data_IF_557128385355
#
_entry.id   IF_557128385355
#
_cell.length_a   1.000
_cell.length_b   1.000
_cell.length_c   1.000
_cell.angle_alpha   90.00
_cell.angle_beta   90.00
_cell.angle_gamma   90.00
#
_symmetry.space_group_name_H-M   'P 1'
#
loop_
_entity.id
_entity.type
_entity.pdbx_description
1 polymer ?
#
# COMPACT_ATOMS: atom_id res chain seq x y z
N UNK A 1 -26.98 13.25 34.50
CA UNK A 1 -26.78 12.14 33.43
C UNK A 1 -26.10 12.66 32.26
N UNK A 2 -24.40 12.92 32.78
CA UNK A 2 -23.44 12.94 31.32
C UNK A 2 -23.36 12.33 30.57
N UNK A 3 -23.39 12.98 28.91
CA UNK A 3 -23.54 11.70 28.01
C UNK A 3 -21.85 11.71 27.72
N UNK A 4 -21.51 9.81 28.18
CA UNK A 4 -19.99 9.51 27.75
C UNK A 4 -19.90 9.67 26.17
N UNK A 5 -19.34 10.87 26.21
CA UNK A 5 -18.40 11.32 25.04
C UNK A 5 -17.12 10.28 24.70
N UNK A 6 -17.74 8.69 24.28
CA UNK A 6 -16.43 7.98 23.43
C UNK A 6 -15.42 8.92 22.89
N UNK A 7 -14.11 8.92 22.92
CA UNK A 7 -12.98 9.80 22.53
C UNK A 7 -13.40 9.52 21.04
N UNK A 8 -13.74 10.53 19.72
CA UNK A 8 -13.41 9.95 18.73
C UNK A 8 -12.28 10.47 18.15
N UNK A 9 -11.71 9.04 17.97
CA UNK A 9 -9.86 8.83 18.19
C UNK A 9 -9.84 8.54 15.91
N UNK A 10 -10.75 10.14 15.69
CA UNK A 10 -10.32 9.86 14.19
C UNK A 10 -9.83 11.05 13.74
N UNK A 11 -9.10 12.24 14.47
CA UNK A 11 -8.98 13.35 14.00
C UNK A 11 -7.24 13.02 13.77
N UNK A 12 -6.59 12.24 14.76
CA UNK A 12 -5.27 12.43 14.11
C UNK A 12 -5.06 10.59 13.80
N UNK A 13 -5.35 9.95 12.98
CA UNK A 13 -4.97 8.62 12.17
C UNK A 13 -3.90 9.19 11.30
N UNK A 14 -3.24 7.76 11.37
CA UNK A 14 -2.55 7.29 10.29
C UNK A 14 -3.33 6.03 9.29
N UNK A 15 -3.37 6.19 8.20
CA UNK A 15 -4.07 4.70 7.68
C UNK A 15 -3.19 4.61 6.72
N UNK A 16 -3.46 2.87 6.71
CA UNK A 16 -2.49 2.25 6.10
C UNK A 16 -3.36 1.47 5.10
N UNK A 17 -3.04 1.35 3.32
CA UNK A 17 -3.59 0.92 2.54
C UNK A 17 -2.03 -0.17 1.55
N UNK A 18 -2.88 -1.25 1.08
CA UNK A 18 -1.96 -2.42 0.85
C UNK A 18 -2.52 -2.64 -0.43
N UNK A 19 -1.51 -2.72 -1.44
CA UNK A 19 -2.41 -3.19 -3.05
C UNK A 19 -2.23 -4.38 -2.86
N UNK A 20 -2.21 -5.60 -3.58
CA UNK A 20 -2.17 -6.71 -3.56
C UNK A 20 -2.83 -7.15 -4.75
N UNK A 21 -2.50 -8.61 -4.94
CA UNK A 21 -3.20 -9.63 -5.90
C UNK A 21 -4.32 -10.67 -5.42
N UNK A 22 -5.72 -10.12 -5.98
CA UNK A 22 -7.23 -11.12 -5.41
C UNK A 22 -6.87 -12.26 -6.30
N UNK A 23 -6.68 -13.47 -6.41
CA UNK A 23 -7.49 -14.43 -7.46
C UNK A 23 -8.91 -14.57 -7.16
N UNK A 24 -9.29 -14.75 -8.26
CA UNK A 24 -10.79 -14.81 -8.51
C UNK A 24 -11.56 -15.75 -9.01
N UNK A 25 -12.27 -16.85 -8.69
CA UNK A 25 -13.17 -17.85 -9.16
C UNK A 25 -13.24 -17.68 -10.83
N UNK A 26 -13.01 -18.19 -11.68
CA UNK A 26 -13.75 -17.78 -13.23
C UNK A 26 -15.06 -18.88 -13.45
N UNK A 27 -15.66 -18.74 -13.51
CA UNK A 27 -16.93 -19.71 -13.70
C UNK A 27 -17.46 -20.07 -14.77
N UNK A 28 -16.65 -19.68 -16.01
CA UNK A 28 -16.41 -20.13 -17.13
C UNK A 28 -15.24 -21.53 -17.88
N UNK A 29 -14.17 -21.40 -17.47
CA UNK A 29 -12.86 -22.10 -17.24
C UNK A 29 -12.17 -23.17 -16.11
N UNK A 30 -11.65 -24.45 -16.87
CA UNK A 30 -11.15 -24.41 -16.30
C UNK A 30 -9.71 -24.29 -16.15
N UNK A 31 -9.24 -23.07 -16.40
CA UNK A 31 -8.29 -21.92 -16.02
C UNK A 31 -7.57 -21.52 -14.94
N UNK A 32 -6.42 -21.09 -14.44
CA UNK A 32 -6.06 -20.74 -13.54
C UNK A 32 -6.79 -19.22 -12.81
N UNK A 33 -7.06 -18.99 -12.04
CA UNK A 33 -8.14 -17.83 -11.53
C UNK A 33 -7.21 -16.59 -12.24
N UNK A 34 -8.29 -15.80 -12.64
CA UNK A 34 -7.61 -14.44 -12.91
C UNK A 34 -6.63 -13.75 -11.75
N UNK A 35 -6.32 -13.06 -11.80
CA UNK A 35 -5.25 -12.42 -10.37
C UNK A 35 -5.78 -10.69 -10.74
N UNK A 36 -6.47 -10.17 -9.99
CA UNK A 36 -6.89 -8.65 -9.63
C UNK A 36 -6.18 -8.01 -9.05
N UNK A 37 -5.58 -6.72 -8.94
CA UNK A 37 -4.74 -5.85 -8.38
C UNK A 37 -6.24 -5.55 -7.85
N UNK A 38 -6.02 -5.38 -6.14
CA UNK A 38 -6.50 -4.75 -5.31
C UNK A 38 -6.04 -3.75 -3.92
N UNK A 39 -6.80 -2.75 -3.61
CA UNK A 39 -5.74 -1.88 -2.89
C UNK A 39 -7.06 -2.19 -1.33
N UNK A 40 -6.89 -2.59 -0.53
CA UNK A 40 -7.39 -2.65 1.37
C UNK A 40 -7.00 -1.77 1.49
N UNK A 41 -7.75 -1.24 3.01
CA UNK A 41 -7.36 -0.32 3.82
C UNK A 41 -7.41 -1.43 4.74
N UNK A 42 -5.97 -1.75 5.51
CA UNK A 42 -6.00 -2.64 6.78
C UNK A 42 -5.92 -2.27 7.63
N UNK A 43 -5.48 -0.88 8.20
CA UNK A 43 -5.84 -0.40 9.75
C UNK A 43 -5.21 0.62 9.71
N UNK A 44 -5.76 1.50 11.22
CA UNK A 44 -5.63 2.74 11.31
C UNK A 44 -5.04 2.98 12.80
N UNK A 45 -3.95 4.05 12.61
CA UNK A 45 -3.34 3.74 14.07
C UNK A 45 -2.62 5.74 14.37
N UNK A 46 -2.80 5.89 15.83
CA UNK A 46 -2.65 7.24 16.20
C UNK A 46 -1.29 7.90 15.89
N UNK A 47 -0.16 6.93 16.08
CA UNK A 47 1.50 7.24 14.97
C UNK A 47 1.81 6.06 14.24
N UNK A 48 2.88 6.71 13.57
CA UNK A 48 3.60 5.81 12.39
C UNK A 48 4.00 4.55 13.21
N UNK A 49 4.39 4.36 14.36
CA UNK A 49 5.20 3.26 15.11
C UNK A 49 3.74 2.48 15.11
N UNK A 50 3.17 2.80 15.86
CA UNK A 50 1.73 2.00 16.07
C UNK A 50 1.18 0.70 14.86
N UNK A 51 1.18 2.27 13.72
CA UNK A 51 0.83 1.55 12.17
C UNK A 51 1.34 0.79 11.52
N UNK A 52 2.86 0.65 11.91
CA UNK A 52 3.83 -0.31 11.52
C UNK A 52 3.72 -1.72 12.37
N UNK A 53 3.57 -1.26 13.42
CA UNK A 53 3.38 -2.71 14.42
C UNK A 53 2.41 -3.25 13.95
N UNK A 54 1.01 -2.62 14.23
CA UNK A 54 -0.19 -3.49 13.72
C UNK A 54 -0.10 -3.65 12.52
N UNK A 55 0.73 -3.74 11.40
CA UNK A 55 0.95 -3.76 9.97
C UNK A 55 1.83 -4.92 9.78
N UNK A 56 2.88 -5.05 10.74
CA UNK A 56 3.82 -6.44 11.06
C UNK A 56 3.06 -7.81 11.71
N UNK A 57 2.00 -7.37 12.80
CA UNK A 57 1.00 -8.41 12.95
C UNK A 57 -0.15 -8.94 11.85
N UNK A 58 -0.25 -8.14 11.25
CA UNK A 58 -1.11 -8.60 9.95
C UNK A 58 -0.42 -9.34 9.05
N UNK A 59 0.69 -8.82 8.70
CA UNK A 59 1.27 -9.46 8.02
C UNK A 59 1.68 -10.96 8.65
N UNK A 60 2.44 -11.02 9.34
CA UNK A 60 2.28 -12.02 9.91
C UNK A 60 1.67 -13.26 9.58
N UNK A 61 0.81 -12.96 10.61
CA UNK A 61 -0.51 -13.87 10.42
C UNK A 61 -1.26 -13.95 9.28
N UNK A 62 -0.68 -13.68 8.19
CA UNK A 62 -1.45 -13.19 6.98
C UNK A 62 -3.19 -13.23 7.02
N UNK A 63 -3.40 -12.11 7.90
CA UNK A 63 -4.95 -11.64 8.22
C UNK A 63 -5.04 -10.60 7.62
N UNK A 64 -5.25 -10.40 6.31
CA UNK A 64 -5.42 -9.58 5.28
C UNK A 64 -7.24 -9.26 5.42
N UNK A 65 -7.47 -8.09 5.73
CA UNK A 65 -8.91 -7.51 5.71
C UNK A 65 -9.43 -7.39 4.11
N UNK A 66 -9.88 -9.00 3.56
CA UNK A 66 -10.21 -9.22 2.31
C UNK A 66 -12.34 -8.43 2.63
N UNK A 67 -12.22 -7.13 2.44
CA UNK A 67 -13.81 -7.28 2.36
C UNK A 67 -14.40 -7.65 1.16
N UNK A 68 -16.07 -7.82 1.24
CA UNK A 68 -17.56 -7.44 2.16
C UNK A 68 -18.16 -8.52 3.08
N UNK A 69 -18.92 -8.45 4.17
CA UNK A 69 -19.84 -9.15 4.63
C UNK A 69 -20.88 -9.66 3.75
N UNK A 70 -20.60 -11.04 3.32
CA UNK A 70 -21.60 -11.41 2.92
C UNK A 70 -21.46 -12.35 1.40
N UNK A 71 -19.83 -12.82 1.00
CA UNK A 71 -19.37 -13.25 0.54
C UNK A 71 -18.98 -14.98 1.03
N UNK A 72 -19.18 -16.21 0.27
CA UNK A 72 -18.85 -17.05 0.92
C UNK A 72 -17.43 -17.51 1.52
N UNK A 73 -17.37 -18.37 2.60
CA UNK A 73 -15.97 -18.73 3.33
C UNK A 73 -14.80 -18.99 2.65
N UNK A 74 -14.91 -19.13 1.64
CA UNK A 74 -13.90 -19.84 0.73
C UNK A 74 -13.50 -18.50 -0.40
N UNK A 75 -13.17 -17.29 -0.01
CA UNK A 75 -12.61 -16.21 -0.36
C UNK A 75 -11.33 -16.46 -0.92
N UNK A 76 -10.83 -15.83 -2.22
CA UNK A 76 -9.76 -15.68 -2.81
C UNK A 76 -8.18 -15.29 -1.87
N UNK A 77 -7.64 -16.04 -2.34
CA UNK A 77 -5.95 -15.51 -1.55
C UNK A 77 -5.60 -14.18 -1.64
N UNK A 78 -5.68 -13.40 -1.28
CA UNK A 78 -5.05 -11.72 -1.63
C UNK A 78 -3.45 -11.91 -1.38
N UNK A 79 -2.29 -12.16 -2.11
CA UNK A 79 -1.34 -11.86 -2.27
C UNK A 79 -0.65 -10.26 -2.28
N UNK A 80 -0.49 -9.73 -1.08
CA UNK A 80 -0.08 -8.18 -0.63
C UNK A 80 1.45 -8.15 -1.20
N UNK A 81 1.39 -6.73 -2.07
CA UNK A 81 2.21 -6.65 -2.86
C UNK A 81 3.33 -5.17 -2.35
N UNK A 82 2.60 -4.55 -2.12
CA UNK A 82 3.24 -3.19 -1.72
C UNK A 82 2.60 -2.52 -0.41
N UNK A 83 2.48 -1.28 0.15
CA UNK A 83 2.13 -0.54 0.67
C UNK A 83 2.26 0.31 1.41
N UNK A 84 1.31 1.47 1.53
CA UNK A 84 1.63 3.14 1.23
C UNK A 84 0.82 3.35 2.94
N UNK A 85 1.42 3.92 3.55
CA UNK A 85 0.94 4.88 4.77
C UNK A 85 0.34 6.17 4.75
N UNK A 86 -0.40 6.65 4.81
CA UNK A 86 -1.28 8.14 4.35
C UNK A 86 -1.70 8.63 5.95
N UNK A 87 -1.26 9.85 6.05
CA UNK A 87 -1.76 10.56 7.07
C UNK A 87 -2.81 11.13 6.99
N UNK A 88 -3.48 12.17 8.12
CA UNK A 88 -5.24 12.42 8.00
C UNK A 88 -5.54 13.25 6.91
N UNK A 89 -4.44 14.20 6.14
CA UNK A 89 -4.75 15.12 5.21
C UNK A 89 -3.97 14.09 3.99
N UNK A 90 -4.29 13.15 3.27
CA UNK A 90 -4.18 11.67 2.22
C UNK A 90 -2.87 12.44 2.12
N UNK A 91 -1.59 12.78 2.64
CA UNK A 91 -0.32 12.62 2.49
C UNK A 91 0.23 11.18 2.88
N UNK A 92 1.14 11.23 2.03
CA UNK A 92 1.88 10.05 1.72
C UNK A 92 3.12 9.90 2.98
N UNK A 93 3.02 8.74 4.02
CA UNK A 93 3.73 9.07 5.14
C UNK A 93 5.38 8.30 4.51
N UNK A 94 4.90 6.58 4.36
CA UNK A 94 6.01 5.86 4.05
C UNK A 94 5.19 4.79 3.07
N UNK A 95 6.33 4.44 2.43
CA UNK A 95 5.84 3.42 1.37
C UNK A 95 7.10 2.25 1.66
N UNK A 96 5.99 0.65 1.16
CA UNK A 96 7.41 -0.32 1.23
C UNK A 96 6.89 -1.47 0.74
N UNK A 97 7.90 -2.20 0.21
CA UNK A 97 7.16 -3.66 -0.25
C UNK A 97 6.85 -4.82 0.75
N UNK A 98 5.74 -6.01 0.30
CA UNK A 98 5.43 -6.70 1.40
C UNK A 98 6.15 -8.06 0.42
N UNK A 99 7.08 -8.81 1.24
CA UNK A 99 8.03 -9.73 1.10
C UNK A 99 7.81 -10.47 1.88
N UNK A 100 8.72 -11.50 2.23
CA UNK A 100 8.81 -12.61 3.73
C UNK A 100 8.76 -11.63 4.83
N UNK A 101 9.20 -10.37 4.71
CA UNK A 101 8.85 -9.02 5.55
C UNK A 101 8.55 -7.83 4.83
N UNK A 102 8.31 -6.68 5.66
CA UNK A 102 8.05 -5.88 4.86
C UNK A 102 9.18 -4.87 4.62
N UNK A 103 9.69 -4.45 3.45
CA UNK A 103 10.80 -3.48 3.30
C UNK A 103 10.23 -2.26 2.87
N UNK A 104 10.84 -1.55 3.71
CA UNK A 104 10.34 0.28 3.58
C UNK A 104 11.36 0.73 2.83
N UNK A 105 10.35 1.42 1.18
CA UNK A 105 10.80 1.88 1.00
C UNK A 105 11.90 3.38 1.19
N UNK A 106 12.93 3.33 0.74
CA UNK A 106 13.64 5.24 0.95
C UNK A 106 13.28 6.33 0.13
N UNK A 107 12.64 7.06 1.21
CA UNK A 107 12.01 8.51 0.09
C UNK A 107 13.51 8.97 -0.29
N UNK A 108 12.53 9.67 -1.54
CA UNK A 108 13.36 9.90 -2.35
C UNK A 108 13.35 11.85 -1.86
N UNK A 109 14.45 12.22 -1.58
CA UNK A 109 14.72 13.61 -0.92
C UNK A 109 15.68 14.87 -1.62
N UNK A 110 16.15 13.99 -2.70
CA UNK A 110 16.93 15.58 -3.32
C UNK A 110 15.44 15.66 -4.95
N UNK A 111 15.03 17.37 -4.85
CA UNK A 111 14.16 17.19 -5.34
C UNK A 111 14.15 17.46 -6.92
N UNK A 112 15.61 17.05 -7.55
CA UNK A 112 15.57 17.08 -8.86
C UNK A 112 15.16 15.29 -9.20
N UNK A 113 15.85 14.49 -8.42
CA UNK A 113 15.59 13.29 -8.32
C UNK A 113 13.57 12.71 -7.80
N UNK A 114 12.97 13.19 -7.28
CA UNK A 114 11.95 13.42 -7.29
C UNK A 114 11.01 13.87 -8.11
N UNK A 115 11.36 14.75 -9.15
CA UNK A 115 10.72 15.30 -10.38
C UNK A 115 10.92 14.45 -11.21
N UNK A 116 12.23 13.76 -11.42
CA UNK A 116 12.40 12.80 -12.28
C UNK A 116 11.31 11.40 -12.25
N UNK A 117 10.69 11.15 -11.43
CA UNK A 117 10.59 9.95 -10.70
C UNK A 117 8.92 9.93 -11.06
N UNK A 118 8.48 11.68 -10.41
CA UNK A 118 7.11 11.65 -10.73
C UNK A 118 6.78 11.88 -12.60
N UNK A 119 7.88 12.34 -12.87
CA UNK A 119 7.49 12.34 -14.53
C UNK A 119 7.29 11.02 -15.12
N UNK A 120 8.48 10.03 -14.81
CA UNK A 120 8.51 8.06 -14.69
C UNK A 120 7.21 8.01 -14.71
N UNK A 121 6.72 8.31 -13.42
CA UNK A 121 5.47 7.77 -12.97
C UNK A 121 4.32 8.33 -13.64
N UNK A 122 4.24 9.50 -14.13
CA UNK A 122 2.97 9.92 -14.94
C UNK A 122 3.24 9.27 -16.08
N UNK A 123 4.27 9.23 -16.87
CA UNK A 123 4.80 8.31 -18.09
C UNK A 123 3.98 6.82 -18.03
N UNK A 124 4.16 6.01 -17.19
CA UNK A 124 3.79 5.27 -17.07
C UNK A 124 2.30 4.88 -16.83
N UNK A 125 1.24 5.85 -16.18
CA UNK A 125 0.55 5.86 -15.90
C UNK A 125 -0.85 6.21 -17.17
N UNK A 126 0.10 7.41 -18.22
CA UNK A 126 -0.57 7.67 -19.74
C UNK A 126 -0.37 6.48 -20.11
N UNK A 127 0.65 5.73 -20.47
CA UNK A 127 0.74 4.85 -20.70
C UNK A 127 -0.22 3.63 -20.86
N UNK A 128 -0.06 3.48 -19.08
CA UNK A 128 -1.28 2.38 -19.02
C UNK A 128 -2.76 2.72 -19.73
N UNK A 129 -3.18 3.89 -18.98
CA UNK A 129 -4.53 4.43 -19.76
C UNK A 129 -4.61 4.12 -21.19
N UNK A 130 -3.83 4.72 -22.15
CA UNK A 130 -3.87 4.14 -23.41
C UNK A 130 -3.60 2.95 -23.48
N UNK A 131 -2.65 1.70 -23.00
CA UNK A 131 -3.15 -0.01 -23.38
C UNK A 131 -4.12 0.01 -23.24
N UNK A 132 -5.07 0.33 -22.29
CA UNK A 132 -5.99 -0.26 -21.52
C UNK A 132 -7.01 0.51 -22.90
N UNK A 133 -7.31 1.63 -23.55
CA UNK A 133 -8.12 1.94 -24.45
C UNK A 133 -8.06 1.22 -25.47
N UNK A 134 -6.79 0.49 -25.93
CA UNK A 134 -7.15 -0.86 -26.75
C UNK A 134 -7.40 -2.25 -26.48
N UNK A 135 -7.87 -2.19 -25.03
CA UNK A 135 -8.08 -4.01 -24.36
C UNK A 135 -6.98 -4.41 -23.87
N UNK A 136 -5.77 -3.90 -23.48
CA UNK A 136 -4.61 -4.73 -23.47
C UNK A 136 -3.85 -4.61 -22.16
N UNK A 137 -5.17 -4.74 -21.59
CA UNK A 137 -5.51 -5.10 -20.16
C UNK A 137 -4.44 -5.50 -18.91
N UNK A 138 -3.46 -6.44 -19.21
CA UNK A 138 -2.37 -7.24 -18.77
C UNK A 138 -1.36 -6.23 -18.92
N UNK A 139 -0.62 -5.52 -19.80
CA UNK A 139 0.15 -4.68 -20.06
C UNK A 139 -0.38 -3.07 -19.44
N UNK A 140 -1.70 -3.08 -19.38
CA UNK A 140 -2.28 -1.42 -18.29
C UNK A 140 -1.86 -1.71 -16.83
N UNK A 141 -2.12 -2.98 -16.59
CA UNK A 141 -1.99 -3.73 -15.07
C UNK A 141 -0.60 -3.53 -14.89
N UNK A 142 1.21 -4.27 -15.50
CA UNK A 142 2.12 -3.90 -15.85
C UNK A 142 2.43 -2.67 -15.70
N UNK A 143 1.80 -1.36 -16.23
CA UNK A 143 2.55 -0.04 -16.43
C UNK A 143 2.00 0.27 -15.07
N UNK A 144 0.60 0.43 -14.72
CA UNK A 144 0.08 0.61 -13.08
C UNK A 144 0.95 0.10 -12.17
N UNK A 145 1.31 -0.75 -12.34
CA UNK A 145 1.99 -1.92 -10.96
C UNK A 145 3.98 -1.14 -10.95
N UNK A 146 4.31 -0.82 -12.47
CA UNK A 146 5.84 -0.69 -12.21
C UNK A 146 5.47 1.25 -11.75
N UNK A 147 4.22 2.08 -11.83
CA UNK A 147 4.07 3.10 -11.45
C UNK A 147 3.62 3.63 -9.64
N UNK A 148 3.05 2.27 -9.56
CA UNK A 148 2.83 2.10 -7.56
C UNK A 148 4.12 1.83 -7.10
N UNK A 149 4.49 1.12 -7.48
CA UNK A 149 6.35 0.87 -6.96
C UNK A 149 7.32 2.05 -7.12
N UNK A 150 7.02 2.75 -8.17
CA UNK A 150 7.42 4.47 -8.20
C UNK A 150 7.17 5.28 -6.95
N UNK A 151 5.84 5.21 -7.09
CA UNK A 151 5.37 5.81 -6.16
C UNK A 151 5.73 5.72 -3.94
N UNK A 152 6.02 4.48 -4.21
CA UNK A 152 5.89 3.96 -2.62
C UNK A 152 7.64 5.27 -2.03
N UNK A 153 8.28 5.66 -3.10
CA UNK A 153 9.50 6.21 -2.70
C UNK A 153 9.23 7.81 -2.67
N UNK A 154 7.93 8.44 -3.46
CA UNK A 154 7.26 9.97 -3.16
C UNK A 154 6.62 10.27 -1.91
N UNK A 155 7.29 9.92 -1.04
CA UNK A 155 6.77 10.95 0.76
C UNK A 155 6.43 12.08 0.73
N UNK A 156 5.62 12.46 1.12
CA UNK A 156 5.64 13.99 1.29
C UNK A 156 6.85 14.66 2.51
N UNK A 157 7.47 15.93 1.51
CA UNK A 157 8.62 16.61 2.83
C UNK A 157 8.62 16.33 4.07
N UNK A 158 7.55 16.76 4.51
CA UNK A 158 7.49 16.68 6.49
C UNK A 158 7.36 15.69 6.80
N UNK A 159 6.72 14.25 6.10
CA UNK A 159 7.84 12.90 6.93
C UNK A 159 9.34 13.01 6.23
N UNK A 160 10.05 13.40 5.22
CA UNK A 160 10.94 13.25 4.63
C UNK A 160 12.39 13.29 5.99
N UNK A 161 12.23 14.35 6.87
CA UNK A 161 12.84 14.42 8.13
C UNK A 161 12.50 14.18 9.09
N UNK A 162 11.08 13.67 9.53
CA UNK A 162 10.45 13.00 10.50
C UNK A 162 11.51 11.80 11.09
N UNK A 163 11.65 12.58 12.73
CA UNK A 163 12.44 11.29 13.33
C UNK A 163 11.97 9.76 13.34
N UNK A 164 10.79 9.74 13.61
CA UNK A 164 10.54 8.30 13.88
C UNK A 164 10.18 7.64 12.23
N UNK A 165 10.12 8.28 11.16
CA UNK A 165 10.27 7.82 9.95
C UNK A 165 11.80 6.93 9.92
N UNK A 166 12.37 8.33 10.27
CA UNK A 166 14.19 7.80 9.93
C UNK A 166 14.52 7.02 10.67
N UNK A 167 13.85 6.39 12.29
CA UNK A 167 14.01 5.10 12.89
C UNK A 167 13.91 4.03 12.37
N UNK A 168 12.28 4.12 12.02
CA UNK A 168 11.46 3.11 11.47
C UNK A 168 12.68 2.26 10.34
N UNK A 169 13.01 3.68 9.47
CA UNK A 169 14.11 3.05 7.76
C UNK A 169 15.01 2.37 8.57
N UNK A 170 15.97 2.63 9.71
CA UNK A 170 17.12 2.10 9.94
C UNK A 170 16.90 0.96 10.86
N UNK A 171 15.76 0.54 11.52
CA UNK A 171 15.64 -0.70 12.58
C UNK A 171 14.99 -1.43 11.13
N UNK A 172 14.44 -1.70 10.04
CA UNK A 172 13.85 -2.19 9.20
C UNK A 172 15.61 -2.79 8.38
N UNK A 173 16.50 -2.04 8.18
CA UNK A 173 17.71 -2.68 7.66
C UNK A 173 18.31 -3.24 8.15
N UNK A 174 18.20 -3.83 10.02
CA UNK A 174 19.13 -4.49 10.69
C UNK A 174 18.89 -5.69 10.94
N UNK A 175 17.75 -6.13 9.69
CA UNK A 175 17.60 -7.84 9.82
C UNK A 175 18.17 -8.11 8.61
N UNK A 176 19.29 -8.51 8.53
CA UNK A 176 20.06 -9.92 7.67
C UNK A 176 21.23 -10.16 9.09
N UNK A 177 20.71 -11.22 9.33
CA UNK A 177 21.74 -12.02 10.12
C UNK A 177 21.82 -13.29 9.25
#
# INVERSE_FOLDING_TARGET
MDPIFLPVAEETAFTVQVTGLSEYPNPAAGEALPLREETVSVCSAATITEAVQKLKVIHLLGDWPVRETGQPDTLPNFIPQTVMMYDRQGRKVLGGYCDSDIVWAQPVTLASERLSLEKQRQRLCNNAVFEQGWENYRTACVLWQKAHRLSLHLVSSRYQQCCEVADILRHSASVTA
#
